data_IF_890624799907
#
_entry.id   IF_890624799907
#
_cell.length_a   1.000
_cell.length_b   1.000
_cell.length_c   1.000
_cell.angle_alpha   90.00
_cell.angle_beta   90.00
_cell.angle_gamma   90.00
#
_symmetry.space_group_name_H-M   'P 1'
#
loop_
_entity.id
_entity.type
_entity.pdbx_description
1 polymer ?
2 water ?
#
# COMPACT_ATOMS: atom_id res chain seq x y z
N UNK A 9 2.11 10.98 12.55
CA UNK A 9 2.25 9.96 11.46
C UNK A 9 1.80 8.59 12.00
N UNK A 10 2.25 7.49 11.36
CA UNK A 10 1.71 6.15 11.56
C UNK A 10 2.42 5.37 12.68
N UNK A 11 1.65 5.01 13.72
CA UNK A 11 2.16 4.20 14.83
C UNK A 11 2.49 2.78 14.42
N UNK A 12 3.46 2.20 15.13
CA UNK A 12 3.99 0.88 14.82
C UNK A 12 2.89 -0.18 14.73
N UNK A 13 1.89 -0.12 15.59
CA UNK A 13 0.91 -1.17 15.58
C UNK A 13 -0.08 -1.01 14.42
N UNK A 14 -0.22 0.19 13.85
CA UNK A 14 -1.03 0.35 12.63
C UNK A 14 -0.31 -0.35 11.49
N UNK A 15 1.00 -0.15 11.45
CA UNK A 15 1.87 -0.78 10.48
C UNK A 15 1.75 -2.31 10.60
N UNK A 16 1.91 -2.84 11.80
CA UNK A 16 1.78 -4.27 12.05
C UNK A 16 0.42 -4.83 11.62
N UNK A 17 -0.67 -4.14 11.94
CA UNK A 17 -2.01 -4.56 11.46
C UNK A 17 -2.14 -4.58 9.93
N UNK A 18 -1.68 -3.51 9.30
CA UNK A 18 -1.54 -3.50 7.85
C UNK A 18 -0.77 -4.71 7.33
N UNK A 19 0.39 -5.02 7.89
CA UNK A 19 1.10 -6.22 7.42
C UNK A 19 0.29 -7.50 7.64
N UNK A 20 -0.45 -7.54 8.76
CA UNK A 20 -1.27 -8.70 9.09
C UNK A 20 -2.41 -8.87 8.08
N UNK A 21 -3.04 -7.77 7.69
CA UNK A 21 -4.01 -7.83 6.59
C UNK A 21 -3.41 -8.41 5.32
N UNK A 22 -2.19 -8.00 4.98
CA UNK A 22 -1.49 -8.49 3.78
C UNK A 22 -1.21 -9.98 3.87
N UNK A 23 -0.86 -10.41 5.09
CA UNK A 23 -0.64 -11.82 5.37
C UNK A 23 -1.87 -12.63 4.96
N UNK A 24 -3.05 -12.12 5.32
CA UNK A 24 -4.32 -12.77 5.02
C UNK A 24 -4.58 -12.81 3.53
N UNK A 25 -4.33 -11.69 2.82
CA UNK A 25 -4.42 -11.67 1.36
C UNK A 25 -3.51 -12.72 0.75
N UNK A 26 -2.25 -12.77 1.17
CA UNK A 26 -1.32 -13.75 0.62
C UNK A 26 -1.77 -15.18 0.96
N UNK A 27 -2.30 -15.39 2.15
CA UNK A 27 -2.68 -16.73 2.61
C UNK A 27 -3.82 -17.35 1.82
N UNK A 28 -4.76 -16.52 1.39
CA UNK A 28 -5.86 -17.01 0.56
C UNK A 28 -5.31 -17.62 -0.73
N UNK A 29 -4.28 -16.99 -1.34
CA UNK A 29 -3.75 -17.56 -2.56
C UNK A 29 -2.83 -18.77 -2.31
N UNK A 30 -2.04 -18.66 -1.27
CA UNK A 30 -1.06 -19.62 -0.91
C UNK A 30 -0.97 -19.56 0.61
N UNK A 31 -1.49 -20.59 1.29
CA UNK A 31 -1.40 -20.59 2.74
C UNK A 31 0.06 -20.78 3.22
N UNK A 32 0.90 -21.40 2.40
CA UNK A 32 2.31 -21.65 2.72
C UNK A 32 3.25 -20.62 2.09
N UNK A 33 2.70 -19.43 1.75
CA UNK A 33 3.53 -18.44 1.05
C UNK A 33 4.81 -18.03 1.76
N UNK A 34 4.81 -18.01 3.09
CA UNK A 34 5.96 -17.58 3.85
C UNK A 34 7.12 -18.59 3.70
N UNK A 35 6.80 -19.81 3.34
CA UNK A 35 7.81 -20.85 3.16
C UNK A 35 8.31 -20.94 1.71
N UNK A 36 7.51 -20.45 0.76
CA UNK A 36 7.82 -20.64 -0.67
C UNK A 36 8.48 -19.39 -1.27
N UNK A 37 7.99 -18.26 -0.81
CA UNK A 37 8.32 -16.98 -1.32
C UNK A 37 9.61 -16.55 -0.62
N UNK A 38 10.32 -15.59 -1.17
CA UNK A 38 11.56 -15.15 -0.59
C UNK A 38 11.64 -13.63 -0.73
N UNK A 39 12.58 -13.10 0.00
CA UNK A 39 12.78 -11.68 0.19
C UNK A 39 13.14 -11.03 -1.17
N UNK A 40 13.79 -11.79 -2.04
CA UNK A 40 14.15 -11.34 -3.39
C UNK A 40 12.95 -11.17 -4.33
N UNK A 41 11.92 -12.01 -4.14
CA UNK A 41 10.64 -11.88 -4.84
C UNK A 41 10.03 -10.49 -4.56
N UNK A 42 9.90 -10.11 -3.30
CA UNK A 42 9.28 -8.81 -2.98
C UNK A 42 10.13 -7.66 -3.46
N UNK A 43 11.44 -7.81 -3.37
CA UNK A 43 12.36 -6.75 -3.78
C UNK A 43 12.25 -6.51 -5.33
N UNK A 44 12.13 -7.61 -6.05
CA UNK A 44 11.92 -7.54 -7.47
C UNK A 44 10.60 -6.84 -7.78
N UNK A 45 9.54 -7.21 -7.09
CA UNK A 45 8.22 -6.70 -7.42
C UNK A 45 8.09 -5.23 -7.10
N UNK A 46 8.63 -4.81 -5.97
CA UNK A 46 8.69 -3.37 -5.65
C UNK A 46 9.51 -2.61 -6.72
N UNK A 47 10.55 -3.25 -7.25
CA UNK A 47 11.38 -2.62 -8.28
C UNK A 47 10.58 -2.43 -9.54
N UNK A 48 9.88 -3.47 -9.95
CA UNK A 48 9.15 -3.45 -11.20
C UNK A 48 7.95 -2.48 -11.10
N UNK A 49 7.26 -2.44 -9.97
CA UNK A 49 6.15 -1.51 -9.76
C UNK A 49 6.63 -0.07 -9.59
N UNK A 50 7.75 0.11 -8.91
CA UNK A 50 8.35 1.43 -8.85
C UNK A 50 8.72 1.91 -10.25
N UNK A 51 9.28 1.05 -11.08
CA UNK A 51 9.58 1.43 -12.43
C UNK A 51 8.32 1.87 -13.17
N UNK A 52 7.22 1.14 -12.99
CA UNK A 52 5.97 1.54 -13.68
C UNK A 52 5.42 2.88 -13.13
N UNK A 53 5.57 3.14 -11.84
CA UNK A 53 5.20 4.46 -11.30
C UNK A 53 6.00 5.57 -12.02
N UNK A 54 7.34 5.46 -11.98
CA UNK A 54 8.20 6.48 -12.60
C UNK A 54 7.79 6.69 -14.04
N UNK A 55 7.36 5.62 -14.70
CA UNK A 55 6.99 5.69 -16.09
C UNK A 55 5.71 6.45 -16.34
N UNK A 56 4.86 6.69 -15.35
CA UNK A 56 3.73 7.60 -15.56
C UNK A 56 4.19 9.05 -15.79
N UNK A 57 5.43 9.39 -15.39
CA UNK A 57 5.94 10.75 -15.39
C UNK A 57 6.75 10.91 -16.66
N UNK A 58 6.82 12.12 -17.18
CA UNK A 58 7.64 12.39 -18.35
C UNK A 58 9.14 12.52 -18.02
N UNK A 59 9.78 11.42 -17.62
CA UNK A 59 11.19 11.40 -17.30
C UNK A 59 12.18 11.44 -18.47
N UNK A 60 11.73 10.99 -19.65
CA UNK A 60 12.60 10.95 -20.81
C UNK A 60 12.91 12.35 -21.22
N UNK A 61 14.10 12.81 -20.90
CA UNK A 61 14.54 14.17 -21.22
C UNK A 61 14.50 14.46 -22.72
N UNK A 62 14.54 13.44 -23.56
CA UNK A 62 14.55 13.67 -25.01
C UNK A 62 13.15 13.65 -25.68
N UNK A 63 12.11 13.31 -24.96
CA UNK A 63 10.76 13.40 -25.49
C UNK A 63 10.09 14.73 -25.13
N UNK A 64 9.44 15.35 -26.12
CA UNK A 64 8.63 16.55 -25.91
C UNK A 64 7.41 16.20 -25.13
N UNK A 65 6.91 17.14 -24.34
CA UNK A 65 5.92 16.76 -23.33
C UNK A 65 4.57 17.38 -23.57
N UNK A 66 3.61 16.47 -23.72
CA UNK A 66 2.27 16.85 -24.12
C UNK A 66 1.50 17.26 -22.85
N UNK A 67 1.28 16.25 -22.01
CA UNK A 67 0.36 16.29 -20.89
C UNK A 67 1.16 16.00 -19.63
N UNK A 68 0.69 16.50 -18.50
CA UNK A 68 1.36 16.24 -17.24
C UNK A 68 0.96 14.88 -16.68
N UNK A 69 1.75 14.44 -15.72
CA UNK A 69 1.49 13.21 -15.03
C UNK A 69 0.07 13.12 -14.48
N UNK A 70 -0.51 11.95 -14.58
CA UNK A 70 -1.83 11.69 -14.09
C UNK A 70 -1.68 11.23 -12.65
N UNK A 71 -1.98 12.12 -11.72
CA UNK A 71 -1.75 11.85 -10.30
C UNK A 71 -2.72 10.80 -9.72
N UNK A 72 -3.88 10.61 -10.34
CA UNK A 72 -4.79 9.56 -9.89
C UNK A 72 -4.07 8.21 -10.03
N UNK A 73 -3.34 8.08 -11.12
CA UNK A 73 -2.55 6.89 -11.39
C UNK A 73 -1.37 6.70 -10.45
N UNK A 74 -0.60 7.74 -10.23
CA UNK A 74 0.42 7.70 -9.20
C UNK A 74 -0.18 7.20 -7.86
N UNK A 75 -1.31 7.72 -7.43
CA UNK A 75 -1.90 7.23 -6.16
C UNK A 75 -2.14 5.75 -6.15
N UNK A 76 -2.75 5.17 -7.20
CA UNK A 76 -3.02 3.74 -7.13
C UNK A 76 -1.73 2.90 -7.25
N UNK A 77 -0.79 3.39 -8.04
CA UNK A 77 0.52 2.76 -8.16
C UNK A 77 1.30 2.75 -6.80
N UNK A 78 1.08 3.75 -5.95
CA UNK A 78 1.68 3.73 -4.63
C UNK A 78 1.03 2.58 -3.84
N UNK A 79 -0.29 2.48 -3.92
CA UNK A 79 -1.03 1.40 -3.30
C UNK A 79 -0.59 0.05 -3.79
N UNK A 80 -0.35 -0.11 -5.09
CA UNK A 80 0.12 -1.37 -5.64
C UNK A 80 1.44 -1.80 -5.07
N UNK A 81 2.34 -0.84 -4.84
CA UNK A 81 3.62 -1.14 -4.24
C UNK A 81 3.46 -1.52 -2.76
N UNK A 82 2.54 -0.87 -2.05
CA UNK A 82 2.35 -1.17 -0.61
C UNK A 82 2.11 -2.71 -0.31
N UNK A 83 1.29 -3.37 -1.09
CA UNK A 83 1.15 -4.82 -1.00
C UNK A 83 2.45 -5.62 -0.97
N UNK A 84 3.35 -5.31 -1.91
CA UNK A 84 4.65 -5.97 -1.99
C UNK A 84 5.57 -5.56 -0.84
N UNK A 85 5.51 -4.30 -0.48
CA UNK A 85 6.27 -3.80 0.66
C UNK A 85 5.87 -4.50 2.00
N UNK A 86 4.58 -4.56 2.26
CA UNK A 86 4.09 -5.26 3.46
C UNK A 86 4.51 -6.73 3.43
N UNK A 87 4.40 -7.34 2.24
CA UNK A 87 4.75 -8.74 2.09
C UNK A 87 6.23 -8.96 2.40
N UNK A 88 7.09 -8.07 1.94
CA UNK A 88 8.51 -8.21 2.22
C UNK A 88 8.86 -8.01 3.69
N UNK A 89 8.15 -7.09 4.36
CA UNK A 89 8.35 -6.86 5.77
C UNK A 89 8.09 -8.16 6.54
N UNK A 90 6.99 -8.84 6.22
CA UNK A 90 6.66 -10.10 6.87
C UNK A 90 7.70 -11.16 6.54
N UNK A 91 8.10 -11.22 5.29
CA UNK A 91 9.08 -12.20 4.85
C UNK A 91 10.42 -12.00 5.56
N UNK A 92 10.75 -10.74 5.80
CA UNK A 92 12.03 -10.36 6.37
C UNK A 92 12.13 -10.78 7.85
N UNK A 93 10.98 -10.84 8.53
CA UNK A 93 10.85 -11.32 9.92
C UNK A 93 10.79 -12.85 10.04
N UNK A 94 10.43 -13.52 8.94
CA UNK A 94 10.66 -14.98 8.81
C UNK A 94 12.16 -15.26 8.55
N UNK A 95 13.05 -14.37 9.01
CA UNK A 95 14.52 -14.58 9.11
C UNK A 95 15.30 -14.71 7.79
N UNK A 96 15.09 -13.74 6.90
CA UNK A 96 15.84 -13.60 5.64
C UNK A 96 16.81 -12.41 5.79
N UNK A 101 22.91 -3.82 9.29
CA UNK A 101 21.48 -3.56 9.29
C UNK A 101 21.22 -2.03 9.26
N UNK A 102 21.41 -1.37 10.41
CA UNK A 102 21.36 0.11 10.49
C UNK A 102 22.76 0.73 10.42
N UNK A 103 23.79 -0.08 10.71
CA UNK A 103 25.18 0.35 10.46
C UNK A 103 25.51 0.26 8.95
N UNK A 104 24.63 -0.40 8.18
CA UNK A 104 24.81 -0.54 6.75
C UNK A 104 24.24 0.64 5.98
N UNK A 105 22.98 0.99 6.25
CA UNK A 105 22.23 2.01 5.49
C UNK A 105 22.83 3.43 5.60
N UNK A 106 23.40 3.74 6.76
CA UNK A 106 24.13 5.01 6.94
C UNK A 106 25.41 5.03 6.12
N UNK A 107 26.06 3.88 6.01
CA UNK A 107 27.31 3.75 5.24
C UNK A 107 27.04 3.71 3.73
N UNK A 108 25.81 3.37 3.38
CA UNK A 108 25.37 3.41 2.00
C UNK A 108 25.08 4.85 1.64
N UNK A 109 24.52 5.57 2.60
CA UNK A 109 24.27 7.00 2.47
C UNK A 109 25.58 7.78 2.31
N UNK A 110 26.57 7.52 3.15
CA UNK A 110 27.84 8.25 3.05
C UNK A 110 28.72 7.83 1.85
N UNK A 111 28.44 6.67 1.26
CA UNK A 111 29.06 6.28 -0.01
C UNK A 111 28.41 7.05 -1.16
N UNK A 112 27.22 7.58 -0.92
CA UNK A 112 26.50 8.46 -1.85
C UNK A 112 25.53 7.73 -2.79
N UNK A 113 25.02 6.58 -2.39
CA UNK A 113 24.32 5.72 -3.33
C UNK A 113 22.83 5.66 -3.10
N UNK A 114 22.35 6.67 -2.42
CA UNK A 114 20.98 7.14 -2.60
C UNK A 114 21.11 8.45 -3.35
N UNK A 115 20.12 8.75 -4.16
CA UNK A 115 20.21 9.91 -5.02
C UNK A 115 19.35 11.05 -4.50
N UNK A 116 19.51 12.21 -5.13
CA UNK A 116 18.70 13.38 -4.87
C UNK A 116 18.39 14.11 -6.17
N UNK A 117 17.39 14.97 -6.15
CA UNK A 117 17.09 15.80 -7.32
C UNK A 117 18.24 16.77 -7.59
N UNK A 118 18.50 17.14 -8.85
CA UNK A 118 19.50 18.19 -9.16
C UNK A 118 19.26 19.54 -8.47
N UNK A 119 20.33 20.33 -8.37
CA UNK A 119 20.28 21.79 -8.13
C UNK A 119 18.92 22.45 -8.40
N UNK A 140 13.02 8.09 9.54
CA UNK A 140 13.57 9.37 9.95
C UNK A 140 14.95 9.59 9.31
N UNK A 141 15.73 8.50 9.33
CA UNK A 141 16.79 8.24 8.35
C UNK A 141 16.23 8.29 6.90
N UNK A 142 14.92 8.09 6.81
CA UNK A 142 14.15 8.11 5.57
C UNK A 142 13.99 9.47 4.95
N UNK A 143 13.86 10.51 5.76
CA UNK A 143 13.38 11.78 5.23
C UNK A 143 14.37 12.51 4.32
N UNK A 144 15.66 12.16 4.36
CA UNK A 144 16.59 12.62 3.33
C UNK A 144 16.58 11.76 2.05
N UNK A 145 15.69 10.78 1.96
CA UNK A 145 15.55 9.96 0.78
C UNK A 145 14.26 10.27 -0.01
N UNK A 146 13.32 10.92 0.66
CA UNK A 146 12.01 11.23 0.12
C UNK A 146 11.98 12.70 -0.29
N UNK A 147 11.48 13.00 -1.49
CA UNK A 147 11.50 14.38 -2.01
C UNK A 147 10.14 14.75 -2.56
N UNK A 148 9.66 15.90 -2.08
CA UNK A 148 8.31 16.38 -2.32
C UNK A 148 8.40 17.80 -2.91
N UNK A 149 7.39 18.26 -3.66
CA UNK A 149 6.13 17.54 -3.92
C UNK A 149 6.29 16.54 -5.08
N UNK A 150 5.43 15.52 -5.08
CA UNK A 150 5.53 14.36 -5.96
C UNK A 150 4.90 14.70 -7.29
N UNK A 151 4.29 15.85 -7.31
CA UNK A 151 3.75 16.43 -8.49
C UNK A 151 4.89 16.92 -9.44
N UNK A 152 6.11 17.00 -8.94
CA UNK A 152 7.21 17.52 -9.75
C UNK A 152 8.18 16.39 -10.06
N UNK A 153 8.52 16.24 -11.33
CA UNK A 153 9.16 15.05 -11.86
C UNK A 153 10.49 14.64 -11.19
N UNK A 154 11.40 15.58 -11.07
CA UNK A 154 12.70 15.32 -10.49
C UNK A 154 12.53 14.77 -9.05
N UNK A 155 11.55 15.30 -8.32
CA UNK A 155 11.28 14.85 -6.95
C UNK A 155 10.67 13.48 -6.89
N UNK A 156 9.74 13.15 -7.78
CA UNK A 156 9.23 11.79 -7.86
C UNK A 156 10.28 10.79 -8.34
N UNK A 157 11.06 11.16 -9.34
CA UNK A 157 12.11 10.27 -9.84
C UNK A 157 13.08 9.98 -8.67
N UNK A 158 13.62 10.97 -7.97
CA UNK A 158 14.58 10.67 -6.88
C UNK A 158 13.93 9.77 -5.79
N UNK A 159 12.70 10.10 -5.40
CA UNK A 159 12.00 9.37 -4.36
C UNK A 159 11.88 7.90 -4.70
N UNK A 160 11.37 7.61 -5.88
CA UNK A 160 11.16 6.24 -6.29
C UNK A 160 12.39 5.52 -6.71
N UNK A 161 13.40 6.22 -7.22
CA UNK A 161 14.71 5.56 -7.34
C UNK A 161 15.17 5.10 -5.96
N UNK A 162 14.95 5.94 -4.93
CA UNK A 162 15.35 5.57 -3.57
C UNK A 162 14.55 4.39 -2.99
N UNK A 163 13.28 4.25 -3.37
CA UNK A 163 12.50 3.10 -2.97
C UNK A 163 13.13 1.83 -3.57
N UNK A 164 13.56 1.94 -4.82
CA UNK A 164 14.20 0.82 -5.50
C UNK A 164 15.47 0.42 -4.76
N UNK A 165 16.26 1.43 -4.37
CA UNK A 165 17.46 1.19 -3.57
C UNK A 165 17.15 0.56 -2.22
N UNK A 166 16.16 1.09 -1.54
CA UNK A 166 15.66 0.53 -0.30
C UNK A 166 15.25 -0.96 -0.47
N UNK A 167 14.60 -1.28 -1.58
CA UNK A 167 14.11 -2.65 -1.83
C UNK A 167 15.30 -3.60 -1.92
N UNK A 168 16.30 -3.10 -2.60
CA UNK A 168 17.52 -3.79 -2.97
C UNK A 168 18.37 -4.21 -1.77
N UNK A 169 18.15 -3.49 -0.66
CA UNK A 169 18.76 -3.83 0.61
C UNK A 169 17.73 -4.32 1.62
N UNK A 170 16.58 -4.77 1.14
CA UNK A 170 15.55 -5.40 1.96
C UNK A 170 15.01 -4.49 3.09
N UNK A 171 15.08 -3.16 2.92
CA UNK A 171 14.47 -2.31 3.89
C UNK A 171 13.00 -2.05 3.60
N UNK A 172 12.22 -3.13 3.60
CA UNK A 172 10.79 -3.06 3.35
C UNK A 172 10.04 -2.16 4.33
N UNK A 173 10.57 -2.02 5.54
CA UNK A 173 9.93 -1.19 6.56
C UNK A 173 10.02 0.29 6.20
N UNK A 174 11.16 0.72 5.71
CA UNK A 174 11.32 2.10 5.24
C UNK A 174 10.53 2.35 3.98
N UNK A 175 10.35 1.34 3.12
CA UNK A 175 9.57 1.53 1.90
C UNK A 175 8.11 1.80 2.27
N UNK A 176 7.58 0.90 3.11
CA UNK A 176 6.23 1.03 3.62
C UNK A 176 6.01 2.42 4.17
N UNK A 177 6.89 2.85 5.07
CA UNK A 177 6.80 4.20 5.60
C UNK A 177 6.89 5.31 4.56
N UNK A 178 7.83 5.21 3.62
CA UNK A 178 7.96 6.15 2.52
C UNK A 178 6.69 6.23 1.67
N UNK A 179 6.07 5.10 1.38
CA UNK A 179 4.82 5.07 0.63
C UNK A 179 3.72 5.84 1.34
N UNK A 180 3.65 5.71 2.67
CA UNK A 180 2.66 6.45 3.45
C UNK A 180 2.90 7.96 3.46
N UNK A 181 4.16 8.32 3.62
CA UNK A 181 4.63 9.70 3.49
C UNK A 181 4.28 10.27 2.09
N UNK A 182 4.38 9.41 1.08
CA UNK A 182 4.10 9.78 -0.29
C UNK A 182 2.61 9.96 -0.53
N UNK A 183 1.81 9.06 0.03
CA UNK A 183 0.35 9.19 -0.03
C UNK A 183 -0.03 10.50 0.64
N UNK A 184 0.64 10.82 1.73
CA UNK A 184 0.34 12.07 2.43
C UNK A 184 0.68 13.31 1.61
N UNK A 185 1.73 13.24 0.79
CA UNK A 185 2.07 14.34 -0.05
C UNK A 185 0.96 14.55 -1.10
N UNK A 186 0.33 13.45 -1.52
CA UNK A 186 -0.76 13.49 -2.50
C UNK A 186 -2.20 13.53 -1.92
N UNK A 187 -2.36 13.96 -0.65
CA UNK A 187 -3.64 13.97 0.01
C UNK A 187 -4.46 12.69 -0.22
N UNK A 188 -3.81 11.54 -0.07
CA UNK A 188 -4.36 10.21 -0.40
C UNK A 188 -4.45 9.39 0.87
N UNK A 189 -5.65 8.98 1.26
CA UNK A 189 -5.81 8.14 2.44
C UNK A 189 -5.49 6.70 2.07
N UNK A 190 -4.21 6.35 2.10
CA UNK A 190 -3.72 5.05 1.66
C UNK A 190 -4.25 3.95 2.57
N UNK A 191 -4.12 4.16 3.89
CA UNK A 191 -4.55 3.18 4.89
C UNK A 191 -6.04 2.90 4.70
N UNK A 192 -6.83 3.95 4.60
CA UNK A 192 -8.25 3.79 4.36
C UNK A 192 -8.49 2.94 3.11
N UNK A 193 -7.83 3.31 2.01
CA UNK A 193 -8.06 2.66 0.73
C UNK A 193 -7.61 1.21 0.81
N UNK A 194 -6.51 0.99 1.51
CA UNK A 194 -6.00 -0.35 1.64
C UNK A 194 -7.01 -1.24 2.37
N UNK A 195 -7.63 -0.71 3.41
CA UNK A 195 -8.62 -1.44 4.19
C UNK A 195 -9.86 -1.74 3.35
N UNK A 196 -10.39 -0.74 2.66
CA UNK A 196 -11.50 -0.93 1.76
C UNK A 196 -11.20 -2.06 0.78
N UNK A 197 -9.98 -2.04 0.25
CA UNK A 197 -9.58 -2.95 -0.80
C UNK A 197 -9.42 -4.35 -0.20
N UNK A 198 -8.78 -4.45 0.98
CA UNK A 198 -8.70 -5.69 1.76
C UNK A 198 -10.08 -6.34 1.81
N UNK A 199 -11.11 -5.56 2.13
CA UNK A 199 -12.41 -6.14 2.37
C UNK A 199 -13.20 -6.45 1.13
N UNK A 200 -12.97 -5.72 0.03
CA UNK A 200 -13.60 -6.09 -1.23
C UNK A 200 -13.08 -7.46 -1.64
N UNK A 201 -11.79 -7.68 -1.47
CA UNK A 201 -11.24 -9.00 -1.74
C UNK A 201 -11.81 -10.16 -0.90
N UNK A 202 -12.23 -9.89 0.33
CA UNK A 202 -12.84 -10.96 1.14
C UNK A 202 -14.15 -11.34 0.49
N UNK A 203 -14.87 -10.36 -0.04
CA UNK A 203 -16.14 -10.64 -0.73
C UNK A 203 -15.88 -11.44 -2.01
N UNK A 204 -14.87 -11.01 -2.77
CA UNK A 204 -14.54 -11.66 -4.02
C UNK A 204 -13.95 -13.03 -3.86
N UNK A 205 -13.48 -13.35 -2.65
CA UNK A 205 -12.99 -14.70 -2.32
C UNK A 205 -14.08 -15.74 -2.26
N UNK A 206 -15.29 -15.32 -1.90
CA UNK A 206 -16.42 -16.24 -1.80
C UNK A 206 -17.02 -16.65 -3.15
N UNK A 207 -17.58 -17.85 -3.21
CA UNK A 207 -18.12 -18.33 -4.49
C UNK A 207 -19.33 -17.48 -4.90
N UNK A 208 -20.14 -17.09 -3.91
CA UNK A 208 -21.25 -16.18 -4.09
C UNK A 208 -20.93 -14.96 -4.95
N UNK A 209 -19.71 -14.43 -4.86
CA UNK A 209 -19.37 -13.26 -5.64
C UNK A 209 -19.34 -13.61 -7.13
N UNK A 210 -18.63 -14.68 -7.49
CA UNK A 210 -18.56 -15.06 -8.92
C UNK A 210 -19.89 -15.55 -9.44
N UNK A 211 -20.69 -16.16 -8.56
CA UNK A 211 -21.99 -16.69 -8.90
C UNK A 211 -23.04 -15.58 -9.13
N UNK A 212 -22.69 -14.34 -8.75
CA UNK A 212 -23.57 -13.20 -8.88
C UNK A 212 -24.64 -13.10 -7.78
N UNK A 213 -24.42 -13.76 -6.64
CA UNK A 213 -25.39 -13.73 -5.53
C UNK A 213 -25.21 -12.45 -4.71
N UNK A 214 -23.97 -12.02 -4.58
CA UNK A 214 -23.64 -10.80 -3.90
C UNK A 214 -23.45 -9.67 -4.90
N UNK A 215 -24.40 -8.76 -4.94
CA UNK A 215 -24.34 -7.65 -5.91
C UNK A 215 -24.30 -6.27 -5.27
N UNK A 216 -23.68 -5.34 -6.01
CA UNK A 216 -23.66 -3.94 -5.61
C UNK A 216 -25.10 -3.50 -5.46
N UNK A 217 -25.46 -2.91 -4.33
CA UNK A 217 -26.79 -2.29 -4.19
C UNK A 217 -26.99 -1.17 -5.24
N UNK A 218 -25.90 -0.49 -5.58
CA UNK A 218 -25.91 0.56 -6.59
C UNK A 218 -25.21 0.09 -7.86
N UNK A 219 -26.04 -0.38 -8.79
CA UNK A 219 -25.61 -1.05 -10.01
C UNK A 219 -24.99 -0.07 -10.96
N UNK A 220 -23.88 -0.49 -11.58
CA UNK A 220 -23.24 0.31 -12.63
C UNK A 220 -22.07 1.08 -12.08
N UNK A 221 -22.20 1.59 -10.86
CA UNK A 221 -21.12 2.35 -10.24
C UNK A 221 -19.88 1.46 -10.22
N UNK A 222 -18.77 2.02 -10.65
CA UNK A 222 -17.53 1.29 -10.68
C UNK A 222 -17.06 0.97 -9.25
N UNK A 223 -16.17 -0.01 -9.16
CA UNK A 223 -15.56 -0.41 -7.92
C UNK A 223 -14.78 0.72 -7.24
N UNK A 224 -13.75 1.26 -7.92
CA UNK A 224 -12.95 2.37 -7.38
C UNK A 224 -13.78 3.53 -6.75
N UNK A 225 -14.98 3.77 -7.28
CA UNK A 225 -15.84 4.84 -6.80
C UNK A 225 -16.69 4.43 -5.60
N UNK A 226 -17.04 3.17 -5.50
CA UNK A 226 -17.82 2.69 -4.33
C UNK A 226 -16.90 2.61 -3.13
N UNK A 227 -15.67 2.18 -3.36
CA UNK A 227 -14.62 2.15 -2.36
C UNK A 227 -14.29 3.53 -1.82
N UNK A 228 -14.19 4.52 -2.71
CA UNK A 228 -13.84 5.87 -2.30
C UNK A 228 -14.93 6.44 -1.42
N UNK A 229 -16.18 6.14 -1.75
CA UNK A 229 -17.31 6.55 -0.95
C UNK A 229 -17.37 5.87 0.41
N UNK A 230 -16.76 4.69 0.49
CA UNK A 230 -16.65 3.88 1.69
C UNK A 230 -15.53 4.39 2.60
N UNK A 231 -14.40 4.75 2.01
CA UNK A 231 -13.30 5.38 2.71
C UNK A 231 -13.65 6.80 3.24
N UNK A 232 -14.54 7.51 2.51
CA UNK A 232 -15.02 8.85 2.89
C UNK A 232 -15.73 8.90 4.26
N UNK A 233 -16.36 7.79 4.66
CA UNK A 233 -17.16 7.71 5.92
C UNK A 233 -16.33 7.85 7.22
N UNK A 234 -15.00 7.81 7.10
CA UNK A 234 -14.11 8.07 8.21
C UNK A 234 -12.97 8.97 7.78
N UNK A 235 -12.33 9.58 8.78
CA UNK A 235 -11.23 10.54 8.58
C UNK A 235 -9.93 9.80 8.51
N UNK A 236 -8.91 10.46 7.94
CA UNK A 236 -7.55 9.97 7.92
C UNK A 236 -7.03 9.78 9.33
N UNK A 237 -7.41 10.72 10.22
CA UNK A 237 -7.00 10.73 11.61
C UNK A 237 -7.50 9.45 12.25
N UNK A 238 -8.77 9.13 12.00
CA UNK A 238 -9.44 7.96 12.56
C UNK A 238 -8.72 6.65 12.20
N UNK A 239 -8.19 6.52 10.97
CA UNK A 239 -7.55 5.25 10.59
C UNK A 239 -6.10 5.10 11.04
N UNK A 240 -5.55 6.13 11.66
CA UNK A 240 -4.15 6.11 12.15
C UNK A 240 -4.04 6.17 13.69
N UNK A 241 -5.14 6.45 14.35
CA UNK A 241 -5.15 6.66 15.77
C UNK A 241 -4.67 5.40 16.49
N UNK A 242 -3.63 5.50 17.31
CA UNK A 242 -3.09 4.31 17.99
C UNK A 242 -4.14 3.61 18.86
N UNK A 243 -5.03 4.39 19.47
CA UNK A 243 -6.02 3.86 20.40
C UNK A 243 -7.13 3.09 19.73
N UNK A 244 -7.68 3.65 18.64
CA UNK A 244 -9.02 3.27 18.14
C UNK A 244 -9.11 3.11 16.62
N UNK A 245 -7.96 2.97 15.96
CA UNK A 245 -7.94 2.71 14.53
C UNK A 245 -8.76 1.49 14.13
N UNK A 246 -8.79 0.48 14.99
CA UNK A 246 -9.46 -0.76 14.65
C UNK A 246 -10.94 -0.52 14.48
N UNK A 247 -11.51 0.40 15.27
CA UNK A 247 -12.89 0.85 15.10
C UNK A 247 -13.17 1.44 13.72
N UNK A 248 -12.30 2.34 13.30
CA UNK A 248 -12.42 3.03 12.04
C UNK A 248 -12.24 2.09 10.84
N UNK A 249 -11.33 1.12 10.95
CA UNK A 249 -11.13 0.09 9.95
C UNK A 249 -12.38 -0.77 9.83
N UNK A 250 -12.96 -1.13 10.97
CA UNK A 250 -14.14 -1.94 10.94
C UNK A 250 -15.32 -1.14 10.32
N UNK A 251 -15.33 0.18 10.50
CA UNK A 251 -16.37 1.00 9.88
C UNK A 251 -16.19 1.06 8.36
N UNK A 252 -14.96 1.15 7.89
CA UNK A 252 -14.67 1.06 6.48
C UNK A 252 -15.11 -0.31 5.93
N UNK A 253 -14.80 -1.38 6.64
CA UNK A 253 -15.08 -2.72 6.18
C UNK A 253 -16.57 -2.97 6.12
N UNK A 254 -17.26 -2.47 7.13
CA UNK A 254 -18.70 -2.61 7.22
C UNK A 254 -19.39 -1.87 6.06
N UNK A 255 -18.83 -0.74 5.64
CA UNK A 255 -19.33 0.06 4.53
C UNK A 255 -19.19 -0.69 3.24
N UNK A 256 -18.00 -1.20 2.98
CA UNK A 256 -17.72 -1.98 1.78
C UNK A 256 -18.65 -3.18 1.73
N UNK A 257 -18.75 -3.90 2.82
CA UNK A 257 -19.62 -5.06 2.86
C UNK A 257 -21.06 -4.69 2.55
N UNK A 258 -21.51 -3.54 3.06
CA UNK A 258 -22.91 -3.11 2.87
C UNK A 258 -23.13 -2.80 1.39
N UNK A 259 -22.16 -2.12 0.81
CA UNK A 259 -22.26 -1.62 -0.55
C UNK A 259 -22.20 -2.74 -1.60
N UNK A 260 -21.55 -3.85 -1.25
CA UNK A 260 -21.25 -4.93 -2.18
C UNK A 260 -22.07 -6.17 -1.91
N UNK A 261 -23.04 -6.08 -1.03
CA UNK A 261 -23.97 -7.17 -0.80
C UNK A 261 -23.45 -8.37 -0.01
N UNK A 262 -22.51 -8.21 0.93
CA UNK A 262 -22.07 -9.36 1.76
C UNK A 262 -23.03 -9.42 2.91
N UNK A 263 -23.71 -10.58 3.10
CA UNK A 263 -24.58 -10.77 4.27
C UNK A 263 -23.74 -10.99 5.53
N UNK A 264 -24.41 -10.79 6.67
CA UNK A 264 -23.80 -10.74 7.98
C UNK A 264 -22.91 -11.95 8.31
N UNK A 265 -23.39 -13.15 8.03
CA UNK A 265 -22.70 -14.35 8.47
C UNK A 265 -21.32 -14.45 7.84
N UNK A 266 -21.19 -13.98 6.61
CA UNK A 266 -19.97 -14.16 5.86
C UNK A 266 -18.92 -13.09 6.15
N UNK A 267 -19.25 -12.16 7.06
CA UNK A 267 -18.34 -11.06 7.40
C UNK A 267 -17.45 -11.34 8.62
N UNK A 268 -17.82 -12.33 9.42
CA UNK A 268 -17.18 -12.61 10.71
C UNK A 268 -15.70 -12.94 10.59
N UNK A 269 -15.30 -13.72 9.61
CA UNK A 269 -13.89 -14.14 9.50
C UNK A 269 -12.98 -12.99 9.13
N UNK A 270 -13.49 -12.06 8.34
CA UNK A 270 -12.75 -10.85 7.98
C UNK A 270 -12.69 -9.91 9.18
N UNK A 271 -13.77 -9.77 9.93
CA UNK A 271 -13.73 -8.96 11.12
C UNK A 271 -12.76 -9.52 12.18
N UNK A 272 -12.79 -10.84 12.42
CA UNK A 272 -11.89 -11.47 13.36
C UNK A 272 -10.43 -11.30 12.93
N UNK A 273 -10.17 -11.36 11.62
CA UNK A 273 -8.83 -11.22 11.10
C UNK A 273 -8.31 -9.81 11.32
N UNK A 274 -9.13 -8.85 10.94
CA UNK A 274 -8.97 -7.42 11.27
C UNK A 274 -8.58 -7.16 12.70
N UNK A 275 -9.30 -7.78 13.63
CA UNK A 275 -9.14 -7.47 15.02
C UNK A 275 -7.94 -8.17 15.70
N UNK A 276 -7.18 -9.01 14.99
CA UNK A 276 -6.05 -9.71 15.61
C UNK A 276 -4.97 -8.75 16.08
N UNK A 277 -4.39 -9.07 17.24
CA UNK A 277 -3.21 -8.37 17.76
C UNK A 277 -1.91 -8.67 16.98
N UNK A 278 -1.03 -7.67 16.91
CA UNK A 278 0.40 -7.88 16.52
C UNK A 278 1.36 -7.00 17.37
#
# INVERSE_FOLDING_TARGET
MNRVQSGFRVPARVLNSLAHLQDGLNIFMDPDWRQIRHVDDWALAITMESAELIDSYPWKWWKNVKAQTDMHNVRIEIADILHFSLSGEIQKRTQDEKGADDVALKSLKEMGFFCRPPAHAKSTAASGQRTNGGDGDGDDELLELMFFPLTEVASAVATFRNIIQLASIYRFDLITKGLLLAAQDLDFNLVGYYVAKYTLNQIRQLKGYKEGVYVKVREGVEDNELLHECVQSVSVEDVLNEGTYLKAWEKIACSVFDAFGMPEEERRHAYDWLKSAALDGKG
#
